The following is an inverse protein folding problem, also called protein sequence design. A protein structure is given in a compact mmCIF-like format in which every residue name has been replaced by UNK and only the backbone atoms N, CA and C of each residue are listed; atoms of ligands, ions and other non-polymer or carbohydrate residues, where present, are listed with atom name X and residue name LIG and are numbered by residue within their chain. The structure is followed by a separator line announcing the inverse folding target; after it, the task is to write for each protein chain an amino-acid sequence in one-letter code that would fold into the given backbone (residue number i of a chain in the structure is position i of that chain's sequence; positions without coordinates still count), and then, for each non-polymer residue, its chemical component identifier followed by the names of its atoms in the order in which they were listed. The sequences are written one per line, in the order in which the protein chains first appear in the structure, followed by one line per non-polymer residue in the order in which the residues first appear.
data_IF_325282485629
#
_entry.id   IF_325282485629
#
_cell.length_a   1.000
_cell.length_b   1.000
_cell.length_c   1.000
_cell.angle_alpha   90.00
_cell.angle_beta   90.00
_cell.angle_gamma   90.00
#
_symmetry.space_group_name_H-M   'P 1'
#
loop_
_entity.id
_entity.type
_entity.pdbx_description
1 polymer ?
#
# COMPACT_ATOMS: atom_id res chain seq x y z
N UNK A 1 -34.03 -36.15 -46.20
CA UNK A 1 -35.57 -37.35 -46.41
C UNK A 1 -35.47 -37.53 -44.84
N UNK A 2 -37.04 -36.90 -44.18
CA UNK A 2 -37.36 -37.39 -42.94
C UNK A 2 -37.03 -36.22 -41.98
N UNK A 3 -37.71 -35.92 -41.10
CA UNK A 3 -39.03 -35.65 -41.01
C UNK A 3 -39.63 -34.94 -39.67
N UNK A 4 -40.00 -33.82 -39.48
CA UNK A 4 -40.47 -32.79 -38.56
C UNK A 4 -41.41 -33.43 -38.05
N UNK A 5 -41.34 -33.57 -36.40
CA UNK A 5 -42.50 -33.66 -35.53
C UNK A 5 -42.62 -32.57 -35.06
N UNK A 6 -43.98 -32.62 -35.14
CA UNK A 6 -44.20 -30.93 -34.46
C UNK A 6 -45.63 -31.63 -33.28
N UNK A 7 -44.35 -31.23 -31.63
CA UNK A 7 -45.38 -31.35 -30.77
C UNK A 7 -46.23 -30.00 -30.12
N UNK A 8 -47.30 -30.43 -30.02
CA UNK A 8 -48.31 -29.57 -29.43
C UNK A 8 -48.08 -28.99 -28.66
N UNK A 9 -48.26 -27.30 -28.57
CA UNK A 9 -48.32 -26.56 -27.10
C UNK A 9 -49.87 -27.01 -27.05
N UNK A 10 -49.72 -27.17 -25.32
CA UNK A 10 -51.17 -27.39 -24.48
C UNK A 10 -50.77 -26.00 -23.82
N UNK A 11 -52.05 -25.25 -24.24
CA UNK A 11 -52.35 -23.82 -23.17
C UNK A 11 -52.99 -24.49 -21.83
N UNK A 12 -52.13 -24.42 -21.01
CA UNK A 12 -52.99 -24.39 -19.71
C UNK A 12 -53.27 -22.79 -19.63
N UNK A 13 -54.42 -22.15 -19.00
CA UNK A 13 -54.99 -21.34 -18.53
C UNK A 13 -55.06 -21.35 -16.83
N UNK A 14 -54.21 -20.63 -16.86
CA UNK A 14 -53.68 -20.19 -14.90
C UNK A 14 -55.21 -19.35 -14.58
N UNK A 15 -55.87 -19.70 -13.90
CA UNK A 15 -56.79 -19.05 -13.32
C UNK A 15 -56.30 -18.14 -12.20
N UNK A 16 -56.64 -16.66 -12.37
CA UNK A 16 -55.66 -15.81 -11.37
C UNK A 16 -57.15 -15.25 -10.45
N UNK A 17 -57.24 -16.33 -9.54
CA UNK A 17 -58.00 -16.08 -8.92
C UNK A 17 -57.64 -15.51 -7.30
N UNK A 18 -57.73 -14.22 -6.53
CA UNK A 18 -56.93 -14.29 -5.07
C UNK A 18 -55.86 -13.49 -4.97
N UNK A 19 -55.66 -12.13 -5.69
CA UNK A 19 -54.31 -11.36 -5.36
C UNK A 19 -55.02 -10.03 -5.04
N UNK A 20 -56.42 -9.60 -4.73
CA UNK A 20 -56.95 -8.41 -4.70
C UNK A 20 -56.87 -7.92 -3.12
N UNK A 21 -56.64 -9.02 -1.79
CA UNK A 21 -56.52 -8.55 -0.38
C UNK A 21 -55.07 -8.40 0.04
N UNK A 22 -54.28 -9.34 -0.86
CA UNK A 22 -52.87 -8.78 -0.15
C UNK A 22 -52.46 -7.45 -0.07
N UNK A 23 -52.73 -6.63 -1.61
CA UNK A 23 -52.42 -5.21 -1.76
C UNK A 23 -52.06 -4.54 -0.71
N UNK A 24 -53.23 -4.55 0.00
CA UNK A 24 -53.20 -3.34 1.14
C UNK A 24 -52.71 -3.39 2.44
N UNK A 25 -52.29 -4.77 2.57
CA UNK A 25 -51.54 -4.40 4.20
C UNK A 25 -50.19 -4.17 3.40
N UNK A 26 -49.70 -4.51 2.92
CA UNK A 26 -48.34 -3.89 2.23
C UNK A 26 -47.74 -2.53 2.01
N UNK A 27 -48.60 -1.77 1.58
CA UNK A 27 -49.02 -0.37 1.62
C UNK A 27 -48.37 0.69 2.72
N UNK A 28 -48.98 0.28 3.83
CA UNK A 28 -48.67 0.85 5.01
C UNK A 28 -47.51 0.33 5.98
N UNK A 29 -46.89 -0.42 5.42
CA UNK A 29 -45.54 -1.02 5.99
C UNK A 29 -44.11 -0.45 5.37
N UNK A 30 -44.58 -0.24 4.11
CA UNK A 30 -43.48 1.10 3.29
C UNK A 30 -43.21 2.26 3.55
N UNK A 31 -44.34 2.36 4.21
CA UNK A 31 -44.68 4.39 4.47
C UNK A 31 -43.55 4.34 6.12
N UNK A 32 -43.74 3.35 6.68
CA UNK A 32 -42.88 3.27 8.71
C UNK A 32 -41.42 2.82 8.09
N UNK A 33 -41.19 2.62 6.81
CA UNK A 33 -39.49 2.35 6.96
C UNK A 33 -38.83 3.38 6.20
N UNK A 34 -39.74 4.80 6.06
CA UNK A 34 -38.99 5.91 5.27
C UNK A 34 -38.84 6.87 6.32
N UNK A 35 -38.80 6.95 7.64
CA UNK A 35 -38.80 7.15 9.00
C UNK A 35 -37.81 8.19 9.47
N UNK A 36 -36.29 7.09 9.22
CA UNK A 36 -35.05 7.49 9.80
C UNK A 36 -33.74 8.25 9.33
N UNK A 37 -33.98 8.52 8.35
CA UNK A 37 -33.04 9.58 7.39
C UNK A 37 -33.14 11.20 7.88
N UNK A 38 -34.24 11.47 8.38
CA UNK A 38 -34.89 12.71 8.24
C UNK A 38 -33.68 13.54 9.65
N UNK A 39 -33.46 12.97 10.43
CA UNK A 39 -32.68 13.51 11.64
C UNK A 39 -31.07 13.31 11.48
N UNK A 40 -30.45 12.82 10.53
CA UNK A 40 -28.72 13.56 10.12
C UNK A 40 -28.21 14.80 10.74
N UNK A 41 -27.99 15.50 11.74
CA UNK A 41 -27.72 16.62 11.96
C UNK A 41 -26.28 16.56 10.78
N UNK A 42 -26.21 17.87 10.23
CA UNK A 42 -25.96 18.38 8.94
C UNK A 42 -24.26 18.30 9.95
N UNK A 43 -23.69 17.30 9.41
CA UNK A 43 -21.71 17.84 10.09
C UNK A 43 -21.64 18.75 9.59
N UNK A 44 -20.93 19.59 11.11
CA UNK A 44 -20.56 21.10 10.84
C UNK A 44 -19.70 20.97 9.78
N UNK A 45 -19.69 22.29 8.84
CA UNK A 45 -18.17 22.20 7.49
C UNK A 45 -17.20 21.98 9.07
N UNK A 46 -16.05 21.63 8.05
CA UNK A 46 -14.76 21.22 8.40
C UNK A 46 -14.01 22.35 8.71
N UNK A 47 -13.22 22.60 9.47
CA UNK A 47 -13.03 24.01 9.10
C UNK A 47 -11.74 24.44 8.06
N UNK A 48 -12.17 25.44 7.71
CA UNK A 48 -11.35 26.01 6.72
C UNK A 48 -9.71 26.05 6.64
N UNK A 49 -8.56 24.92 6.64
CA UNK A 49 -7.40 25.20 7.39
C UNK A 49 -6.91 25.78 6.04
N UNK A 50 -6.47 27.19 6.76
CA UNK A 50 -5.67 28.05 5.30
C UNK A 50 -4.31 27.54 4.77
N UNK A 51 -4.28 28.07 3.41
CA UNK A 51 -3.06 27.32 2.59
C UNK A 51 -1.98 27.71 3.54
N UNK A 52 -0.82 26.76 3.33
CA UNK A 52 0.46 27.18 4.27
C UNK A 52 1.51 27.64 3.38
N UNK A 53 2.87 28.87 3.43
CA UNK A 53 3.73 28.79 2.04
C UNK A 53 4.53 28.03 2.90
N UNK A 54 5.29 27.00 2.37
CA UNK A 54 6.67 26.40 1.95
C UNK A 54 7.39 26.72 0.63
N UNK A 55 8.63 26.80 1.29
CA UNK A 55 10.20 26.97 0.30
C UNK A 55 10.13 25.37 0.22
N UNK A 56 11.29 25.44 -1.16
CA UNK A 56 11.80 24.08 -1.52
C UNK A 56 12.30 22.88 -0.09
N UNK A 57 13.16 23.92 -0.08
CA UNK A 57 14.27 23.21 1.39
C UNK A 57 12.86 22.83 2.62
N UNK A 58 12.31 23.71 2.95
CA UNK A 58 11.18 23.21 3.70
C UNK A 58 10.38 22.20 3.94
N UNK A 59 9.81 21.89 2.35
CA UNK A 59 9.85 20.46 1.58
C UNK A 59 10.38 19.02 2.11
N UNK A 60 11.66 19.55 1.64
CA UNK A 60 12.77 18.94 1.62
C UNK A 60 12.76 18.51 2.99
N UNK A 61 13.39 19.24 3.95
CA UNK A 61 13.46 18.59 5.62
C UNK A 61 12.66 18.07 6.05
N UNK A 62 10.78 18.58 5.44
CA UNK A 62 10.05 17.60 5.69
C UNK A 62 10.22 16.12 5.42
N UNK A 63 10.49 15.62 4.18
CA UNK A 63 10.62 14.32 3.66
C UNK A 63 11.78 13.29 4.51
N UNK A 64 12.76 14.36 4.60
CA UNK A 64 13.98 13.68 5.73
C UNK A 64 13.64 13.58 7.42
N UNK A 65 12.69 14.61 7.81
CA UNK A 65 12.27 14.52 9.05
C UNK A 65 11.39 12.92 9.39
N UNK A 66 10.59 12.94 8.50
CA UNK A 66 9.59 12.15 8.49
C UNK A 66 9.86 10.21 7.88
N UNK A 67 10.64 10.52 7.37
CA UNK A 67 11.41 8.97 6.65
C UNK A 67 12.30 8.93 8.32
N UNK A 68 13.33 9.87 9.18
CA UNK A 68 13.76 9.39 9.76
C UNK A 68 13.14 8.94 10.75
N UNK A 69 11.92 9.18 11.24
CA UNK A 69 11.56 8.69 12.53
C UNK A 69 11.18 7.79 12.51
N UNK A 70 10.86 7.03 11.66
CA UNK A 70 10.51 5.63 11.30
C UNK A 70 11.93 5.01 11.35
N UNK A 71 12.14 3.98 12.26
CA UNK A 71 13.57 2.63 11.88
C UNK A 71 12.72 1.30 11.83
N UNK A 72 11.80 1.15 12.45
CA UNK A 72 10.95 -0.11 12.61
C UNK A 72 9.43 0.53 11.93
N UNK A 73 8.77 -0.59 11.03
CA UNK A 73 7.31 -0.43 11.21
C UNK A 73 6.59 -2.34 10.88
N UNK A 74 5.56 -2.18 11.51
CA UNK A 74 4.55 -3.51 11.47
C UNK A 74 3.41 -2.73 11.37
N UNK A 75 2.15 -3.52 10.64
CA UNK A 75 1.92 -3.43 9.59
C UNK A 75 0.39 -4.37 9.49
N UNK A 76 -0.73 -3.96 9.34
CA UNK A 76 -1.70 -5.05 9.04
C UNK A 76 -2.25 -4.38 8.20
N UNK A 77 -2.79 -5.09 6.93
CA UNK A 77 -4.12 -4.14 6.13
C UNK A 77 -4.41 -5.30 4.97
N UNK A 78 -5.36 -4.81 4.58
CA UNK A 78 -6.34 -5.68 3.48
C UNK A 78 -5.67 -4.75 2.04
N UNK A 79 -5.79 -5.42 0.85
CA UNK A 79 -5.26 -5.34 -0.36
C UNK A 79 -6.24 -5.34 -1.42
N UNK A 80 -6.44 -5.15 -2.45
CA UNK A 80 -7.09 -5.41 -3.95
C UNK A 80 -6.46 -5.34 -4.33
N UNK A 81 -6.26 -5.62 -5.62
CA UNK A 81 -5.41 -6.17 -6.72
C UNK A 81 -5.80 -6.17 -7.79
N UNK A 82 -5.91 -5.64 -9.22
CA UNK A 82 -6.25 -5.99 -10.22
C UNK A 82 -5.28 -6.10 -11.41
N UNK A 83 -5.06 -6.47 -12.31
CA UNK A 83 -3.88 -6.65 -13.53
C UNK A 83 -4.03 -7.83 -14.28
N UNK A 84 -3.39 -8.05 -15.35
CA UNK A 84 -3.29 -8.73 -16.31
C UNK A 84 -2.84 -10.10 -15.51
N UNK A 85 -3.65 -11.07 -16.07
CA UNK A 85 -3.42 -12.72 -15.43
C UNK A 85 -3.80 -12.75 -13.99
N UNK A 86 -4.67 -11.72 -13.58
CA UNK A 86 -5.75 -11.80 -11.98
C UNK A 86 -6.73 -11.89 -12.30
N UNK A 87 -7.52 -13.14 -12.23
CA UNK A 87 -8.99 -12.84 -12.69
C UNK A 87 -9.59 -11.99 -11.74
N UNK A 88 -10.51 -10.62 -12.46
CA UNK A 88 -11.34 -10.06 -11.48
C UNK A 88 -10.16 -9.16 -10.11
N UNK A 89 -10.98 -8.74 -9.68
CA UNK A 89 -9.88 -7.90 -8.42
C UNK A 89 -9.77 -9.11 -7.01
N UNK A 90 -8.72 -9.46 -6.50
CA UNK A 90 -8.00 -10.21 -5.81
C UNK A 90 -8.48 -9.57 -4.33
N UNK A 91 -8.34 -9.72 -3.53
CA UNK A 91 -8.54 -9.52 -2.49
C UNK A 91 -7.48 -10.18 -1.29
N UNK A 92 -6.85 -9.59 -0.39
CA UNK A 92 -5.38 -10.36 0.24
C UNK A 92 -5.19 -9.71 1.44
N UNK A 93 -5.50 -10.41 2.57
CA UNK A 93 -4.90 -9.71 3.87
C UNK A 93 -3.51 -9.84 4.08
N UNK A 94 -2.62 -8.43 4.09
CA UNK A 94 -1.29 -8.82 4.77
C UNK A 94 -1.03 -8.17 6.10
N UNK A 95 0.45 -8.40 6.02
CA UNK A 95 1.17 -8.38 7.23
C UNK A 95 2.79 -7.45 6.41
N UNK A 96 2.85 -6.51 6.82
CA UNK A 96 4.45 -5.47 6.57
C UNK A 96 5.47 -5.66 8.01
N UNK A 97 6.69 -5.93 7.56
CA UNK A 97 7.35 -5.64 8.44
C UNK A 97 8.62 -5.07 8.12
N UNK A 98 9.34 -4.24 8.31
CA UNK A 98 10.26 -3.08 7.60
C UNK A 98 11.32 -2.84 8.75
N UNK A 99 12.36 -2.58 8.12
CA UNK A 99 13.67 -2.30 9.38
C UNK A 99 14.70 -1.09 8.43
N UNK A 100 14.58 0.17 8.95
CA UNK A 100 15.75 0.64 8.30
C UNK A 100 17.24 0.26 8.32
N UNK A 101 17.88 0.50 7.03
CA UNK A 101 17.16 1.53 6.06
C UNK A 101 16.41 0.81 5.02
N UNK A 102 16.71 -0.47 4.43
CA UNK A 102 15.60 -1.26 3.39
C UNK A 102 15.15 -2.33 3.37
N UNK A 103 15.40 -2.76 4.83
CA UNK A 103 14.78 -4.20 4.80
C UNK A 103 13.30 -4.68 5.31
N UNK A 104 12.62 -5.53 4.16
CA UNK A 104 10.82 -5.19 3.77
C UNK A 104 10.67 -6.84 3.83
N UNK A 105 10.11 -7.10 4.79
CA UNK A 105 8.98 -7.95 4.17
C UNK A 105 7.79 -7.81 3.97
N UNK A 106 6.94 -8.21 3.58
CA UNK A 106 5.79 -8.40 2.98
C UNK A 106 5.12 -9.59 2.89
N UNK A 107 3.55 -10.11 3.66
CA UNK A 107 2.95 -11.26 3.46
C UNK A 107 1.78 -10.97 2.81
N UNK A 108 1.04 -12.09 1.86
CA UNK A 108 -0.16 -11.92 1.61
C UNK A 108 -0.83 -13.45 2.33
N UNK A 109 -2.06 -13.16 2.47
CA UNK A 109 -2.71 -14.31 3.05
C UNK A 109 -4.29 -14.65 2.37
N UNK A 110 -4.95 -15.38 2.41
CA UNK A 110 -6.03 -15.65 1.81
C UNK A 110 -6.80 -14.99 2.58
N UNK A 111 -8.77 -15.50 2.98
CA UNK A 111 -9.29 -15.53 4.18
C UNK A 111 -9.37 -16.80 5.24
N UNK A 112 -8.59 -17.39 4.73
CA UNK A 112 -8.59 -19.02 5.56
C UNK A 112 -6.81 -18.91 6.10
N UNK A 113 -6.38 -17.77 6.38
CA UNK A 113 -5.18 -17.61 6.50
C UNK A 113 -4.04 -17.91 6.01
N UNK A 114 -4.36 -19.18 4.96
CA UNK A 114 -3.06 -19.85 4.69
C UNK A 114 -1.84 -18.13 3.39
N UNK A 115 -0.83 -18.89 3.32
CA UNK A 115 0.48 -17.52 2.94
C UNK A 115 -0.07 -17.46 1.49
N UNK A 116 -0.12 -16.78 0.61
CA UNK A 116 -0.61 -16.55 -0.59
C UNK A 116 1.14 -16.41 -1.04
N UNK A 117 1.80 -15.67 -0.61
CA UNK A 117 2.58 -14.97 -1.22
C UNK A 117 3.90 -14.46 -0.12
N UNK A 118 5.13 -14.69 -0.48
CA UNK A 118 5.86 -13.74 0.76
C UNK A 118 7.10 -13.01 -0.03
N UNK A 119 7.01 -11.30 -0.05
CA UNK A 119 7.80 -11.00 -0.90
C UNK A 119 9.23 -10.65 0.11
N UNK A 120 10.31 -10.55 0.55
CA UNK A 120 11.75 -9.81 1.29
C UNK A 120 11.96 -8.93 0.54
N UNK A 121 12.58 -8.10 0.58
CA UNK A 121 13.39 -7.02 0.52
C UNK A 121 14.90 -6.58 0.96
N UNK A 122 15.65 -6.18 0.87
CA UNK A 122 16.53 -5.59 1.24
C UNK A 122 18.29 -5.95 0.69
N UNK A 123 19.30 -5.19 0.81
CA UNK A 123 20.70 -5.04 -0.10
C UNK A 123 20.58 -5.29 -1.45
N UNK A 124 19.45 -4.06 -2.02
CA UNK A 124 19.22 -3.99 -3.25
C UNK A 124 18.41 -5.28 -4.15
N UNK A 125 17.83 -6.16 -3.29
CA UNK A 125 17.53 -7.21 -3.52
C UNK A 125 16.31 -7.67 -3.34
N UNK A 126 15.34 -8.67 -3.96
CA UNK A 126 14.16 -9.38 -3.57
C UNK A 126 14.26 -10.81 -3.62
N UNK A 127 12.93 -11.69 -3.04
CA UNK A 127 13.14 -12.61 -3.12
C UNK A 127 11.24 -12.40 -2.81
N UNK A 128 10.73 -13.28 -3.67
CA UNK A 128 9.48 -13.29 -3.76
C UNK A 128 8.95 -14.96 -4.06
N UNK A 129 8.19 -15.34 -2.68
CA UNK A 129 7.79 -16.84 -2.49
C UNK A 129 6.51 -17.23 -2.99
N UNK A 130 6.03 -17.88 -3.92
CA UNK A 130 4.36 -17.91 -3.97
C UNK A 130 3.96 -18.83 -3.45
N UNK A 131 3.00 -19.55 -3.18
CA UNK A 131 1.74 -20.64 -2.61
C UNK A 131 2.26 -21.98 -3.62
N UNK A 132 2.51 -21.33 -4.84
CA UNK A 132 2.88 -22.45 -5.69
C UNK A 132 4.41 -23.21 -5.27
N UNK A 133 5.04 -22.74 -4.95
CA UNK A 133 6.30 -23.50 -4.33
C UNK A 133 7.56 -22.44 -5.53
N UNK A 134 6.95 -21.63 -6.15
CA UNK A 134 7.69 -20.98 -7.54
C UNK A 134 8.60 -19.50 -6.05
N UNK A 135 10.14 -19.90 -6.52
CA UNK A 135 10.71 -18.69 -5.66
C UNK A 135 11.31 -17.92 -7.14
N UNK A 136 11.23 -16.57 -6.89
CA UNK A 136 11.95 -15.48 -7.96
C UNK A 136 12.78 -14.80 -6.86
N UNK A 137 13.93 -14.38 -7.61
CA UNK A 137 14.82 -13.25 -6.64
C UNK A 137 15.35 -12.69 -8.03
N UNK A 138 15.96 -11.52 -7.90
CA UNK A 138 16.84 -10.91 -8.36
C UNK A 138 16.86 -9.43 -8.15
N UNK A 139 17.68 -8.30 -8.81
CA UNK A 139 17.85 -7.46 -8.35
C UNK A 139 16.57 -5.85 -8.15
N UNK A 140 16.50 -4.95 -7.16
CA UNK A 140 15.23 -4.41 -7.16
C UNK A 140 14.70 -3.45 -8.62
N UNK A 141 16.04 -3.52 -9.55
CA UNK A 141 15.73 -2.79 -10.26
C UNK A 141 15.31 -4.00 -11.87
N UNK A 142 15.49 -5.00 -11.80
CA UNK A 142 15.08 -5.67 -12.35
C UNK A 142 13.62 -6.16 -12.12
N UNK A 143 12.75 -5.88 -11.01
CA UNK A 143 11.47 -5.75 -11.43
C UNK A 143 11.34 -5.15 -12.19
N UNK A 144 11.60 -4.86 -12.61
CA UNK A 144 10.64 -3.56 -13.61
C UNK A 144 10.79 -4.55 -15.27
N UNK A 145 11.86 -5.52 -14.85
CA UNK A 145 11.66 -6.29 -16.70
C UNK A 145 11.06 -7.86 -16.17
N UNK A 146 11.15 -8.10 -15.17
CA UNK A 146 10.24 -9.69 -14.82
C UNK A 146 9.00 -8.92 -14.98
N UNK A 147 8.08 -10.15 -15.92
CA UNK A 147 6.88 -9.89 -16.48
C UNK A 147 6.02 -10.03 -15.60
N UNK A 148 4.51 -9.79 -16.27
CA UNK A 148 3.14 -9.76 -16.11
C UNK A 148 2.91 -10.27 -14.80
N UNK A 149 3.17 -11.00 -14.11
CA UNK A 149 3.46 -11.50 -12.67
C UNK A 149 4.25 -10.76 -11.15
N UNK A 150 5.50 -9.97 -11.93
CA UNK A 150 5.88 -8.85 -10.62
C UNK A 150 5.73 -7.68 -11.02
N UNK A 151 4.73 -7.12 -11.55
CA UNK A 151 4.05 -5.93 -11.64
C UNK A 151 3.25 -5.61 -10.15
N UNK A 152 2.37 -6.21 -9.60
CA UNK A 152 1.61 -6.07 -8.77
C UNK A 152 2.36 -5.33 -7.84
N UNK A 153 3.52 -6.61 -7.33
CA UNK A 153 4.50 -6.25 -6.34
C UNK A 153 5.13 -4.88 -6.13
N UNK A 154 5.81 -4.95 -7.38
CA UNK A 154 6.50 -3.57 -7.68
C UNK A 154 5.23 -2.26 -7.22
N UNK A 155 4.23 -2.36 -7.48
CA UNK A 155 3.06 -1.38 -6.82
C UNK A 155 2.99 -1.58 -5.44
N UNK A 156 3.05 -2.52 -5.21
CA UNK A 156 3.27 -2.94 -3.58
C UNK A 156 4.05 -1.90 -2.40
N UNK A 157 5.62 -2.61 -3.78
CA UNK A 157 6.96 -1.43 -2.76
C UNK A 157 6.69 0.03 -3.03
N UNK A 158 6.31 0.52 -3.93
CA UNK A 158 5.76 1.70 -3.73
C UNK A 158 5.06 2.35 -3.54
N UNK A 159 3.87 1.75 -3.13
CA UNK A 159 2.90 2.02 -1.92
C UNK A 159 3.36 2.15 -0.73
N UNK A 160 4.33 1.27 0.17
CA UNK A 160 4.94 0.52 0.83
C UNK A 160 5.70 2.44 1.59
N UNK A 161 5.88 3.07 0.34
CA UNK A 161 6.72 4.31 0.57
C UNK A 161 5.84 5.89 1.67
N UNK A 162 4.33 5.37 1.22
CA UNK A 162 3.31 6.03 1.66
C UNK A 162 3.53 5.74 3.77
N UNK A 163 3.96 4.73 4.06
CA UNK A 163 3.40 4.16 5.40
C UNK A 163 5.00 4.46 6.19
N UNK A 164 6.19 3.88 5.34
CA UNK A 164 7.52 3.84 5.86
C UNK A 164 7.85 5.50 5.48
N UNK A 165 7.64 6.03 4.51
CA UNK A 165 8.16 7.63 4.53
C UNK A 165 8.12 7.82 3.06
N UNK A 166 8.43 9.04 2.05
CA UNK A 166 8.57 9.18 0.75
C UNK A 166 9.37 9.54 1.09
N UNK A 167 10.63 8.63 -0.10
CA UNK A 167 12.03 9.29 0.10
C UNK A 167 12.64 10.14 -0.10
N UNK A 168 13.77 11.05 0.71
CA UNK A 168 14.39 12.38 0.67
C UNK A 168 14.80 12.20 -0.42
N UNK A 169 14.53 13.53 -1.35
CA UNK A 169 15.50 14.12 -2.66
C UNK A 169 17.16 13.79 -2.16
N UNK A 170 18.25 13.23 -3.29
CA UNK A 170 19.46 12.80 -2.47
C UNK A 170 20.15 14.19 -2.87
N UNK A 171 21.28 14.52 -2.07
CA UNK A 171 21.81 15.83 -2.67
C UNK A 171 22.71 16.10 -3.75
N UNK A 172 22.82 15.00 -4.53
CA UNK A 172 23.56 15.00 -6.14
C UNK A 172 21.86 14.63 -6.70
N UNK A 173 21.14 14.81 -6.34
CA UNK A 173 19.70 15.44 -7.41
C UNK A 173 19.26 16.76 -7.61
N UNK A 174 18.61 17.30 -8.58
CA UNK A 174 17.99 18.38 -8.57
C UNK A 174 16.79 18.49 -8.56
N UNK A 175 16.13 19.15 -8.04
CA UNK A 175 14.81 19.08 -7.72
C UNK A 175 14.13 20.83 -7.83
N UNK A 176 12.79 20.72 -8.18
CA UNK A 176 12.41 22.04 -8.30
C UNK A 176 10.52 22.17 -8.07
N UNK A 177 10.40 23.26 -7.39
CA UNK A 177 9.41 23.63 -6.41
C UNK A 177 8.58 24.20 -7.89
N UNK A 178 7.19 23.81 -7.86
CA UNK A 178 6.08 24.23 -8.34
C UNK A 178 5.37 24.15 -7.38
N UNK A 179 3.88 25.36 -7.46
CA UNK A 179 3.17 25.53 -6.88
C UNK A 179 1.74 25.65 -7.41
N UNK A 180 0.90 24.35 -7.44
CA UNK A 180 -0.55 24.36 -8.12
C UNK A 180 -1.87 23.81 -7.18
N UNK A 181 -2.03 25.68 -6.97
CA UNK A 181 -3.74 25.63 -6.88
C UNK A 181 -3.64 25.26 -5.19
N UNK A 182 -3.85 24.09 -4.77
CA UNK A 182 -3.93 23.73 -3.28
C UNK A 182 -2.87 22.78 -2.77
N UNK A 183 -1.90 22.85 -3.98
CA UNK A 183 -0.90 21.61 -4.04
C UNK A 183 0.75 22.46 -4.24
N UNK A 184 1.57 21.89 -3.40
CA UNK A 184 2.99 21.84 -4.17
C UNK A 184 3.40 20.68 -4.62
N UNK A 185 4.03 20.78 -6.01
CA UNK A 185 4.89 19.48 -6.44
C UNK A 185 6.69 19.85 -6.55
N UNK A 186 7.05 19.37 -5.99
CA UNK A 186 8.55 19.15 -6.89
C UNK A 186 8.60 17.86 -7.86
N UNK A 187 9.58 18.66 -8.78
CA UNK A 187 9.89 17.81 -9.85
C UNK A 187 11.32 17.39 -9.68
N UNK A 188 11.67 16.25 -9.36
CA UNK A 188 12.92 15.23 -9.46
C UNK A 188 13.80 15.09 -10.48
N UNK A 189 14.60 15.29 -10.56
CA UNK A 189 15.86 15.35 -12.03
C UNK A 189 16.94 14.44 -11.65
N UNK A 190 17.12 13.14 -11.83
CA UNK A 190 18.34 12.19 -11.91
C UNK A 190 20.21 12.92 -11.94
N UNK A 191 20.65 13.01 -11.59
CA UNK A 191 22.01 13.25 -11.67
C UNK A 191 22.39 12.91 -12.99
N UNK A 192 22.56 13.69 -14.17
CA UNK A 192 23.32 13.35 -14.79
C UNK A 192 25.17 13.29 -14.93
N UNK A 193 25.67 12.16 -15.35
CA UNK A 193 27.53 12.24 -14.83
C UNK A 193 27.51 13.04 -16.64
N UNK A 194 28.03 14.16 -16.38
CA UNK A 194 28.54 15.28 -17.15
C UNK A 194 27.32 16.64 -17.59
N UNK A 195 27.60 17.17 -18.34
CA UNK A 195 27.06 18.50 -19.13
C UNK A 195 25.61 18.24 -19.32
N UNK A 196 25.04 17.25 -19.72
CA UNK A 196 23.99 16.99 -20.06
C UNK A 196 22.94 16.50 -18.94
N UNK A 197 22.98 17.24 -18.07
CA UNK A 197 21.79 16.88 -16.92
C UNK A 197 20.60 16.17 -17.63
N UNK A 198 20.33 15.28 -17.17
CA UNK A 198 18.62 15.09 -17.84
C UNK A 198 17.49 15.68 -17.26
N UNK A 199 16.72 16.64 -18.63
CA UNK A 199 15.50 17.76 -18.50
C UNK A 199 14.65 17.17 -17.93
N UNK A 200 14.44 15.36 -18.10
CA UNK A 200 13.17 15.18 -17.77
C UNK A 200 13.32 14.73 -16.14
N UNK A 201 11.99 14.73 -15.20
CA UNK A 201 12.23 14.69 -14.25
C UNK A 201 11.27 12.88 -14.32
N UNK A 202 12.18 12.27 -13.47
CA UNK A 202 12.16 11.06 -13.27
C UNK A 202 11.02 10.72 -11.89
N UNK A 203 10.84 11.67 -10.68
CA UNK A 203 9.73 11.94 -10.06
C UNK A 203 9.47 12.91 -9.75
N UNK A 204 7.99 13.09 -9.24
CA UNK A 204 7.20 14.22 -8.82
C UNK A 204 6.57 13.15 -7.38
N UNK A 205 6.84 14.30 -6.44
CA UNK A 205 6.25 14.41 -5.29
C UNK A 205 5.45 15.67 -5.37
N UNK A 206 3.61 15.35 -4.51
CA UNK A 206 2.79 16.36 -4.43
C UNK A 206 2.44 16.45 -2.80
N UNK A 207 2.84 17.75 -2.69
CA UNK A 207 2.33 17.95 -1.62
C UNK A 207 0.80 18.60 -0.97
N UNK A 208 0.10 18.44 0.07
CA UNK A 208 -0.98 19.34 0.49
C UNK A 208 -1.23 20.41 0.73
N UNK A 209 -0.86 21.39 0.34
CA UNK A 209 -0.62 23.08 1.10
C UNK A 209 -1.38 23.36 2.03
N UNK A 210 -2.52 22.72 2.75
CA UNK A 210 -2.56 22.46 4.33
C UNK A 210 -2.05 22.09 4.88
N UNK A 211 -1.48 20.77 4.89
CA UNK A 211 -1.29 19.83 6.15
C UNK A 211 0.18 19.87 5.98
N UNK A 212 0.77 20.04 4.36
CA UNK A 212 2.31 19.97 4.10
C UNK A 212 2.77 18.28 4.28
N UNK A 213 1.31 17.09 3.93
CA UNK A 213 1.85 15.92 3.53
C UNK A 213 1.82 15.61 2.33
N UNK A 214 2.82 14.21 1.58
CA UNK A 214 2.85 14.38 0.64
C UNK A 214 1.62 13.31 0.84
N UNK A 215 0.77 13.71 -0.52
CA UNK A 215 -0.59 13.49 -1.36
C UNK A 215 -0.46 12.25 -2.52
N UNK A 216 0.55 12.43 -3.23
CA UNK A 216 0.64 11.78 -4.40
C UNK A 216 2.04 11.67 -4.58
N UNK A 217 2.71 10.84 -5.26
CA UNK A 217 4.16 10.06 -5.97
C UNK A 217 3.45 9.78 -7.23
N UNK A 218 4.62 10.48 -8.54
CA UNK A 218 4.21 9.70 -9.63
C UNK A 218 6.11 9.34 -9.75
N UNK A 219 6.34 8.25 -10.50
CA UNK A 219 7.43 7.82 -11.08
C UNK A 219 7.16 8.02 -12.41
N UNK A 220 7.68 8.33 -13.45
CA UNK A 220 8.41 8.81 -15.12
C UNK A 220 9.23 8.20 -15.11
N UNK A 221 8.62 7.53 -16.73
CA UNK A 221 9.68 7.46 -17.82
C UNK A 221 10.78 8.18 -18.15
N UNK A 222 11.65 7.88 -18.61
CA UNK A 222 13.15 8.83 -19.16
C UNK A 222 12.47 9.67 -20.43
N UNK A 223 11.00 9.48 -21.04
CA UNK A 223 10.51 10.38 -21.99
C UNK A 223 9.27 11.42 -21.51
N UNK A 224 9.56 11.32 -19.82
CA UNK A 224 8.56 12.13 -19.29
C UNK A 224 7.25 11.96 -18.52
N UNK A 225 6.53 10.33 -19.04
CA UNK A 225 5.30 9.81 -19.03
C UNK A 225 5.21 9.43 -17.70
N UNK A 226 4.02 9.12 -17.22
CA UNK A 226 3.87 8.71 -15.78
C UNK A 226 3.79 7.10 -16.04
N UNK A 227 4.68 6.09 -15.49
CA UNK A 227 4.81 5.19 -15.12
C UNK A 227 4.19 4.53 -14.48
N UNK A 228 4.21 4.80 -12.67
CA UNK A 228 3.11 4.55 -12.05
C UNK A 228 2.86 5.62 -11.06
N UNK A 229 2.34 5.88 -10.35
CA UNK A 229 1.10 6.82 -9.64
C UNK A 229 0.68 6.71 -8.14
N UNK A 230 0.77 6.82 -7.31
CA UNK A 230 0.60 6.26 -5.99
C UNK A 230 -0.16 7.32 -5.35
N UNK A 231 -1.33 7.44 -4.83
CA UNK A 231 -2.31 8.33 -3.86
C UNK A 231 -2.29 7.68 -2.30
N UNK A 232 -2.10 9.02 -1.43
CA UNK A 232 -2.05 8.79 -0.05
C UNK A 232 -3.27 9.10 0.55
N UNK A 233 -4.12 8.78 1.53
CA UNK A 233 -5.36 9.20 1.41
C UNK A 233 -5.40 8.57 3.35
N UNK A 234 -6.21 9.56 3.59
CA UNK A 234 -6.84 9.28 4.99
C UNK A 234 -5.83 9.10 6.13
N UNK A 235 -5.21 10.59 6.39
CA UNK A 235 -4.01 10.17 7.30
C UNK A 235 -4.57 10.22 8.99
N UNK A 236 -4.40 8.97 9.48
CA UNK A 236 -4.41 9.16 10.88
C UNK A 236 -3.47 9.50 11.90
N UNK A 237 -3.34 9.86 13.05
CA UNK A 237 -2.11 9.94 14.29
C UNK A 237 -2.06 8.04 14.51
N UNK A 238 -0.39 8.14 14.01
CA UNK A 238 0.46 6.96 14.72
C UNK A 238 0.83 6.88 16.06
N UNK A 239 1.31 6.74 17.33
CA UNK A 239 1.99 6.64 18.14
C UNK A 239 3.40 6.36 18.12
N UNK A 240 4.17 7.19 18.22
CA UNK A 240 5.27 6.69 18.10
C UNK A 240 6.17 5.99 19.17
N UNK A 241 5.92 4.75 19.26
CA UNK A 241 7.47 3.84 20.54
C UNK A 241 8.40 4.51 20.60
N UNK A 242 8.71 4.69 21.79
CA UNK A 242 10.18 5.32 22.05
C UNK A 242 10.81 4.20 21.52
N UNK A 243 12.31 4.83 20.60
CA UNK A 243 12.89 3.24 20.79
C UNK A 243 13.58 3.22 22.02
N UNK A 244 13.28 1.68 22.60
CA UNK A 244 14.12 1.26 23.24
C UNK A 244 15.37 1.11 23.43
N UNK A 245 16.05 1.91 24.08
CA UNK A 245 17.52 2.04 24.37
C UNK A 245 17.63 0.84 25.13
N UNK A 246 18.16 -0.26 24.67
CA UNK A 246 18.48 -1.34 24.76
C UNK A 246 20.15 -1.94 25.38
N UNK A 247 20.52 -0.68 25.72
CA UNK A 247 22.28 -0.10 26.11
C UNK A 247 21.90 -0.81 27.80
N UNK A 248 22.76 -2.19 28.20
CA UNK A 248 22.46 -2.20 29.92
C UNK A 248 23.22 -1.33 30.93
N UNK A 249 23.53 -0.26 30.23
CA UNK A 249 24.55 0.73 31.28
C UNK A 249 23.51 2.02 32.06
N UNK A 250 22.04 2.25 31.25
CA UNK A 250 21.59 3.02 32.74
C UNK A 250 20.43 2.54 33.46
N UNK A 251 20.46 2.65 34.91
CA UNK A 251 19.70 1.80 36.07
C UNK A 251 19.39 3.91 36.57
N UNK A 252 18.76 4.72 35.85
CA UNK A 252 17.68 5.34 36.17
C UNK A 252 16.42 5.70 35.18
N UNK A 253 15.84 4.81 36.17
CA UNK A 253 14.50 5.09 36.11
C UNK A 253 13.84 6.52 36.58
N UNK A 254 13.62 7.56 35.48
CA UNK A 254 13.40 8.81 35.56
C UNK A 254 12.13 8.73 35.14
N UNK A 255 11.34 8.65 36.72
CA UNK A 255 9.33 8.93 36.50
C UNK A 255 9.26 9.94 35.73
N UNK A 256 9.40 10.25 34.42
CA UNK A 256 9.47 11.52 33.58
C UNK A 256 8.04 10.95 32.72
N UNK A 257 6.76 11.80 32.79
CA UNK A 257 5.78 11.61 31.64
C UNK A 257 6.46 11.55 30.31
N UNK A 258 6.44 9.74 29.70
CA UNK A 258 6.49 9.83 28.39
C UNK A 258 5.09 10.29 27.41
N UNK A 259 5.35 11.24 27.08
CA UNK A 259 5.06 12.13 26.02
C UNK A 259 5.23 11.76 24.89
N UNK A 260 4.26 10.76 24.62
CA UNK A 260 3.95 9.76 23.27
C UNK A 260 4.12 10.60 21.85
N UNK A 261 4.95 10.91 21.03
CA UNK A 261 5.50 10.96 19.94
C UNK A 261 4.33 10.61 18.82
N UNK A 262 3.32 11.19 18.49
CA UNK A 262 2.63 10.81 17.17
C UNK A 262 3.12 11.55 16.07
N UNK A 263 2.57 10.58 14.75
CA UNK A 263 2.71 11.09 13.57
C UNK A 263 2.05 10.56 12.48
N UNK A 264 1.35 11.56 12.02
CA UNK A 264 0.10 10.86 10.84
C UNK A 264 0.77 10.36 9.70
N UNK A 265 0.11 9.30 9.34
CA UNK A 265 0.43 8.14 8.71
C UNK A 265 -0.88 7.89 7.77
N UNK A 266 -0.72 7.58 6.47
CA UNK A 266 -2.29 7.25 5.19
C UNK A 266 -1.95 6.00 5.72
N UNK A 267 -3.64 5.85 6.01
CA UNK A 267 -4.78 4.16 6.22
C UNK A 267 -4.96 3.77 4.95
N UNK A 268 -4.83 4.97 3.52
CA UNK A 268 -5.99 4.29 2.46
C UNK A 268 -4.47 4.37 1.69
N UNK A 269 -4.01 3.84 0.52
CA UNK A 269 -2.99 4.14 -0.10
C UNK A 269 -3.65 3.43 -1.43
N UNK A 270 -3.72 3.90 -2.68
CA UNK A 270 -3.85 3.53 -4.06
C UNK A 270 -2.69 3.59 -4.56
N UNK A 271 -2.18 2.60 -5.78
CA UNK A 271 -1.30 2.68 -6.72
C UNK A 271 -1.93 2.05 -7.88
N UNK A 272 -1.64 2.94 -9.14
CA UNK A 272 -1.57 2.53 -10.29
C UNK A 272 -0.46 2.55 -11.56
N UNK A 273 -0.62 1.30 -11.82
CA UNK A 273 0.12 1.44 -13.30
C UNK A 273 -0.91 1.73 -14.41
N UNK A 274 0.22 3.31 -14.83
CA UNK A 274 0.01 3.91 -15.97
C UNK A 274 0.08 3.69 -17.15
N UNK A 275 1.01 2.45 -17.72
CA UNK A 275 1.01 1.97 -18.37
C UNK A 275 0.52 0.47 -18.81
N UNK A 276 -0.09 -0.09 -17.63
CA UNK A 276 -0.87 -0.95 -18.00
C UNK A 276 -2.67 -1.29 -16.70
N UNK A 277 -3.30 -2.37 -16.95
CA UNK A 277 -4.63 -2.23 -16.16
C UNK A 277 -4.09 -2.49 -14.91
N UNK A 278 -2.96 -2.49 -14.25
CA UNK A 278 -2.73 -3.00 -13.10
C UNK A 278 -2.74 -1.75 -11.71
N UNK A 279 -3.67 -2.14 -11.00
CA UNK A 279 -3.78 -1.31 -9.59
C UNK A 279 -4.17 -2.26 -8.33
N UNK A 280 -3.56 -1.64 -7.01
CA UNK A 280 -3.65 -1.48 -6.11
C UNK A 280 -4.03 -0.92 -4.94
N UNK A 281 -4.93 -0.97 -4.16
CA UNK A 281 -5.41 -0.60 -2.86
C UNK A 281 -5.06 -1.18 -1.72
N UNK A 282 -4.37 -0.62 -0.90
CA UNK A 282 -4.36 -1.23 0.56
C UNK A 282 -5.08 -0.43 1.64
N UNK A 283 -6.09 -0.99 2.50
CA UNK A 283 -6.53 0.06 3.74
C UNK A 283 -5.56 -0.83 4.53
N UNK A 284 -5.10 -0.08 5.47
CA UNK A 284 -4.21 -0.26 6.86
C UNK A 284 -5.30 -0.58 8.18
N UNK A 285 -5.69 -1.79 8.76
CA UNK A 285 -5.89 -1.88 9.96
C UNK A 285 -5.38 -1.19 11.39
N UNK A 286 -3.91 -1.18 10.90
CA UNK A 286 -2.76 -1.28 11.98
C UNK A 286 -1.53 -0.77 11.37
N UNK A 287 -0.88 -0.06 12.35
CA UNK A 287 0.24 0.41 11.25
C UNK A 287 0.99 1.09 12.96
N UNK A 288 2.30 0.35 13.67
CA UNK A 288 2.77 0.31 14.35
C UNK A 288 4.27 0.85 14.08
N UNK A 289 4.59 1.57 14.19
CA UNK A 289 6.02 2.44 14.37
C UNK A 289 7.50 1.77 15.22
N UNK A 290 8.33 2.02 15.23
CA UNK A 290 9.51 1.61 16.21
C UNK A 290 9.20 0.40 17.11
N UNK A 291 8.04 -0.35 16.56
CA UNK A 291 8.32 -1.30 17.45
C UNK A 291 9.47 -2.28 17.76
N UNK A 292 9.82 -2.78 18.56
CA UNK A 292 11.11 -4.17 18.59
C UNK A 292 10.82 -4.79 17.59
N UNK A 293 11.55 -5.37 16.75
CA UNK A 293 11.65 -6.70 15.89
C UNK A 293 12.04 -7.84 16.31
N UNK A 294 11.84 -9.41 16.28
CA UNK A 294 12.85 -10.10 16.83
C UNK A 294 13.82 -10.55 15.16
N UNK A 295 14.63 -11.43 15.75
CA UNK A 295 15.51 -11.99 14.41
C UNK A 295 14.35 -12.61 13.93
N UNK A 296 13.40 -13.06 14.36
CA UNK A 296 12.88 -14.27 13.08
C UNK A 296 11.79 -13.37 12.06
N UNK A 297 11.57 -12.21 12.87
CA UNK A 297 10.38 -11.33 11.68
C UNK A 297 11.42 -10.68 10.81
N UNK A 298 12.58 -10.55 10.85
CA UNK A 298 13.71 -9.91 9.99
C UNK A 298 14.01 -10.87 9.12
N UNK A 299 14.53 -12.02 9.71
CA UNK A 299 15.03 -13.26 9.39
C UNK A 299 14.66 -13.43 7.38
N UNK A 300 15.39 -12.76 6.33
CA UNK A 300 15.93 -13.54 4.96
C UNK A 300 16.12 -14.95 5.28
N UNK A 301 15.26 -15.50 5.33
CA UNK A 301 15.32 -17.00 5.18
C UNK A 301 16.35 -17.52 4.30
N UNK A 302 18.00 -17.44 4.61
CA UNK A 302 18.79 -18.03 4.10
C UNK A 302 17.97 -19.63 3.61
N UNK A 303 17.81 -19.78 1.92
CA UNK A 303 16.78 -21.62 2.15
C UNK A 303 18.23 -22.31 1.76
N UNK A 304 19.58 -21.93 2.51
CA UNK A 304 20.13 -22.49 1.47
C UNK A 304 21.69 -23.21 2.75
N UNK A 305 20.77 -23.53 3.75
CA UNK A 305 21.04 -24.36 4.80
C UNK A 305 20.74 -25.94 4.27
N UNK A 306 21.06 -26.18 3.39
CA UNK A 306 20.81 -27.82 3.09
C UNK A 306 22.04 -28.33 4.55
N UNK A 307 21.30 -28.86 5.44
CA UNK A 307 21.74 -29.81 6.56
C UNK A 307 22.55 -30.67 5.40
N UNK A 308 24.04 -30.73 5.36
CA UNK A 308 24.99 -31.80 5.07
C UNK A 308 25.06 -32.53 6.39
N UNK A 309 24.16 -33.47 6.06
CA UNK A 309 23.63 -34.84 6.79
C UNK A 309 25.16 -35.47 6.90
N UNK A 310 26.03 -35.80 7.99
CA UNK A 310 27.48 -36.42 7.76
C UNK A 310 26.92 -37.75 7.44
N UNK A 311 27.59 -38.30 6.54
CA UNK A 311 27.26 -40.02 5.15
C UNK A 311 28.34 -40.44 6.81
N UNK A 312 27.86 -41.43 7.87
CA UNK A 312 28.19 -41.88 8.65
C UNK A 312 28.97 -43.71 7.80
N UNK A 313 30.03 -43.36 7.63
CA UNK A 313 30.93 -43.78 6.73
C UNK A 313 30.93 -45.30 8.10
N UNK A 314 30.31 -46.42 7.19
CA UNK A 314 29.97 -47.89 8.01
C UNK A 314 31.49 -48.18 7.13
N UNK A 315 32.42 -48.17 8.73
CA UNK A 315 33.36 -49.55 8.26
C UNK A 315 33.28 -50.58 8.63
N UNK A 316 33.65 -51.76 7.59
CA UNK A 316 33.64 -52.82 7.77
C UNK A 316 35.10 -53.49 7.56
#
# INVERSE_FOLDING_TARGET
MSSWDKGKMQNEKYKIGGVRHFAFLILPSILLLSGCSLWAKPTPPAPDIPLQTATLERLMGLLQEREAQIQTLKGLFGAQIQGPGIPGTQRVEGAIVYHRPDALRLRGFNRLGMRLFELTVGDDRYTLRLINGKVLTGNMTDLNRVEKIARPFRLSVLAMTGIIGTPPVAMNERAELKEEGDRYRIDVFASGNGMTGSHVAYRRIWFNRRSLHVVQEDRLTPTGEIEARVHFDDFRPVNLFPAVDLSPQSPSVQTGTLTVKSVLKPFVIRAEDSQGPSSLQLTFHEITPNMPLTSDELQLTDGTRHEARPKNGKMG
#
